data_IF_292149310115
#
_entry.id   IF_292149310115
#
_cell.length_a   1.000
_cell.length_b   1.000
_cell.length_c   1.000
_cell.angle_alpha   90.00
_cell.angle_beta   90.00
_cell.angle_gamma   90.00
#
_symmetry.space_group_name_H-M   'P 1'
#
loop_
_entity.id
_entity.type
_entity.pdbx_description
1 polymer ?
#
# COMPACT_ATOMS: atom_id res chain seq x y z
N UNK A 1 8.42 -15.42 -9.22
CA UNK A 1 9.04 -14.28 -9.10
C UNK A 1 10.17 -13.92 -9.79
N UNK A 2 10.30 -13.63 -11.28
CA UNK A 2 11.52 -13.84 -11.90
C UNK A 2 11.74 -12.06 -12.06
N UNK A 3 12.51 -11.41 -11.87
CA UNK A 3 13.69 -10.23 -12.82
C UNK A 3 13.83 -8.80 -11.60
N UNK A 4 14.95 -9.48 -10.49
CA UNK A 4 15.87 -8.73 -10.51
C UNK A 4 17.03 -8.80 -11.65
N UNK A 5 16.73 -7.49 -11.82
CA UNK A 5 18.36 -6.97 -13.15
C UNK A 5 18.53 -7.73 -14.03
N UNK A 6 17.38 -8.79 -14.41
CA UNK A 6 17.63 -9.15 -16.05
C UNK A 6 16.96 -8.92 -17.32
N UNK A 7 16.29 -7.89 -17.23
CA UNK A 7 15.82 -7.27 -17.91
C UNK A 7 15.40 -5.70 -18.81
N UNK A 8 16.44 -4.80 -17.82
CA UNK A 8 15.83 -3.04 -18.13
C UNK A 8 17.61 -2.75 -18.81
N UNK A 9 17.39 -2.23 -19.65
CA UNK A 9 18.58 -1.94 -20.50
C UNK A 9 19.55 -0.57 -19.60
N UNK A 10 20.77 -1.32 -19.35
CA UNK A 10 21.45 0.02 -18.40
C UNK A 10 22.58 0.64 -19.66
N UNK A 11 22.46 1.86 -20.00
CA UNK A 11 23.89 1.74 -20.93
C UNK A 11 24.58 1.34 -20.54
N UNK A 12 25.77 1.19 -21.76
CA UNK A 12 27.03 0.58 -21.43
C UNK A 12 28.45 1.85 -20.53
N UNK A 13 27.96 2.89 -20.76
CA UNK A 13 28.69 3.70 -19.86
C UNK A 13 28.26 3.67 -18.91
N UNK A 14 27.20 3.77 -18.40
CA UNK A 14 26.59 3.76 -16.99
C UNK A 14 26.59 1.95 -16.05
N UNK A 15 26.78 1.03 -17.27
CA UNK A 15 27.03 -0.23 -16.75
C UNK A 15 27.97 -0.44 -15.11
N UNK A 16 27.53 -1.06 -13.84
CA UNK A 16 27.80 -0.82 -12.67
C UNK A 16 28.51 0.07 -12.23
N UNK A 17 28.07 1.71 -12.43
CA UNK A 17 28.05 2.90 -11.67
C UNK A 17 26.48 3.41 -10.93
N UNK A 18 25.50 3.05 -12.13
CA UNK A 18 24.26 3.09 -11.10
C UNK A 18 23.27 1.93 -11.46
N UNK A 19 22.68 1.83 -10.70
CA UNK A 19 21.14 0.78 -10.73
C UNK A 19 20.17 1.22 -11.81
N UNK A 20 19.73 0.36 -12.59
CA UNK A 20 18.43 0.84 -13.80
C UNK A 20 17.41 1.53 -13.11
N UNK A 21 17.04 1.75 -11.74
CA UNK A 21 15.95 2.24 -10.86
C UNK A 21 16.81 3.70 -11.01
N UNK A 22 17.65 3.50 -10.62
CA UNK A 22 18.25 5.22 -10.05
C UNK A 22 18.22 5.54 -11.68
N UNK A 23 18.97 5.45 -12.97
CA UNK A 23 18.66 5.82 -14.05
C UNK A 23 17.51 6.01 -14.59
N UNK A 24 16.17 5.30 -14.21
CA UNK A 24 14.89 5.62 -14.60
C UNK A 24 14.14 6.82 -13.74
N UNK A 25 14.90 6.95 -12.79
CA UNK A 25 14.05 8.01 -11.58
C UNK A 25 13.20 7.48 -10.97
N UNK A 26 12.94 6.24 -10.84
CA UNK A 26 11.85 4.89 -10.35
C UNK A 26 11.73 5.27 -8.70
N UNK A 27 10.53 5.78 -8.13
CA UNK A 27 10.28 5.94 -6.66
C UNK A 27 10.20 4.28 -6.03
N UNK A 28 10.92 4.03 -4.98
CA UNK A 28 10.92 3.05 -4.38
C UNK A 28 9.04 2.91 -3.91
N UNK A 29 8.51 1.92 -3.47
CA UNK A 29 7.34 1.70 -2.96
C UNK A 29 7.01 2.86 -1.86
N UNK A 30 5.72 3.03 -1.55
CA UNK A 30 5.99 3.74 -0.67
C UNK A 30 6.43 5.28 -0.49
N UNK A 31 7.21 5.37 -1.82
CA UNK A 31 7.52 6.98 -1.93
C UNK A 31 6.59 7.58 -2.90
N UNK A 32 5.58 8.07 -2.91
CA UNK A 32 4.61 8.57 -3.73
C UNK A 32 5.33 10.59 -3.74
N UNK A 33 5.69 11.20 -4.85
CA UNK A 33 5.68 12.42 -4.78
C UNK A 33 4.12 13.31 -4.13
N UNK A 34 2.97 12.56 -4.11
CA UNK A 34 1.81 13.10 -4.16
C UNK A 34 1.66 12.66 -2.33
N UNK A 35 2.03 11.63 -1.84
CA UNK A 35 1.27 11.01 -0.65
C UNK A 35 2.81 10.11 0.33
N UNK A 36 3.69 11.50 0.61
CA UNK A 36 4.88 10.78 1.05
C UNK A 36 5.00 9.61 2.57
N UNK A 37 4.72 8.38 2.46
CA UNK A 37 4.89 7.72 3.33
C UNK A 37 3.74 6.78 3.66
N UNK A 38 2.26 6.68 2.41
CA UNK A 38 1.26 6.04 2.38
C UNK A 38 1.79 4.82 0.95
N UNK A 39 1.20 3.97 0.98
CA UNK A 39 1.46 2.85 0.26
C UNK A 39 -0.11 1.97 0.35
N UNK A 40 -0.25 1.82 -0.97
CA UNK A 40 -1.51 0.93 -1.38
C UNK A 40 -1.28 -0.42 -1.27
N UNK A 41 -2.10 -0.82 -0.22
CA UNK A 41 -1.84 -2.39 -0.06
C UNK A 41 -3.69 -2.92 -0.51
N UNK A 42 -2.76 -4.64 -0.54
CA UNK A 42 -4.09 -5.20 -0.64
C UNK A 42 -4.69 -5.95 0.86
N UNK A 43 -5.01 -5.37 0.96
CA UNK A 43 -6.01 -5.25 2.59
C UNK A 43 -7.15 -6.84 2.57
N UNK A 44 -6.67 -7.73 3.45
CA UNK A 44 -8.25 -8.70 3.43
C UNK A 44 -8.80 -8.63 4.95
N UNK A 45 -9.72 -8.15 5.30
CA UNK A 45 -10.18 -7.82 6.28
C UNK A 45 -10.20 -9.35 7.11
N UNK A 46 -9.35 -8.97 8.56
CA UNK A 46 -9.77 -10.12 9.47
C UNK A 46 -10.50 -10.99 10.47
N UNK A 47 -11.47 -9.58 10.57
CA UNK A 47 -12.77 -10.21 11.42
C UNK A 47 -14.22 -9.05 10.85
N UNK A 48 -14.73 -10.15 11.12
CA UNK A 48 -16.13 -9.28 10.44
C UNK A 48 -16.70 -7.89 11.26
N UNK A 49 -16.74 -7.01 10.53
CA UNK A 49 -16.94 -5.44 11.06
C UNK A 49 -18.85 -4.91 10.94
N UNK A 50 -19.25 -4.28 11.51
CA UNK A 50 -20.26 -3.49 10.88
C UNK A 50 -19.81 -1.98 10.70
N UNK A 51 -19.96 -1.59 9.34
CA UNK A 51 -20.18 -0.36 8.91
C UNK A 51 -20.72 0.66 9.56
N UNK A 52 -20.52 1.86 10.32
CA UNK A 52 -20.85 3.08 10.86
C UNK A 52 -21.52 3.77 9.72
N UNK A 53 -21.16 4.02 8.44
CA UNK A 53 -21.33 4.82 7.40
C UNK A 53 -22.44 4.66 6.25
N UNK A 54 -22.86 3.39 6.47
CA UNK A 54 -23.98 2.87 5.39
C UNK A 54 -25.57 3.52 5.98
N UNK A 55 -26.29 3.80 5.82
CA UNK A 55 -27.62 4.22 6.14
C UNK A 55 -28.19 2.85 6.95
N UNK A 56 -28.11 1.62 6.45
CA UNK A 56 -28.92 0.46 6.75
C UNK A 56 -26.95 -0.34 7.77
N UNK A 57 -27.79 -0.94 8.58
CA UNK A 57 -26.28 -1.75 9.15
C UNK A 57 -25.77 -2.63 8.46
N UNK A 58 -24.89 -2.70 7.66
CA UNK A 58 -23.89 -3.44 6.70
C UNK A 58 -23.11 -3.94 7.49
N UNK A 59 -22.86 -5.60 7.49
CA UNK A 59 -21.94 -5.74 7.38
C UNK A 59 -20.30 -6.42 7.07
N UNK A 60 -19.42 -6.05 7.15
CA UNK A 60 -18.09 -6.63 5.88
C UNK A 60 -17.73 -7.84 6.80
N UNK A 61 -17.78 -8.53 6.38
CA UNK A 61 -17.56 -10.32 6.17
C UNK A 61 -15.68 -10.45 6.31
N UNK A 62 -15.41 -11.42 6.70
CA UNK A 62 -14.05 -11.44 7.24
C UNK A 62 -13.48 -12.19 5.78
N UNK A 63 -12.38 -11.89 5.17
CA UNK A 63 -11.71 -12.04 4.04
C UNK A 63 -12.22 -11.38 3.11
N UNK A 64 -12.94 -9.57 2.98
CA UNK A 64 -13.31 -8.88 2.53
C UNK A 64 -12.04 -8.06 1.45
N UNK A 65 -12.03 -8.21 0.73
CA UNK A 65 -10.71 -7.21 -0.01
C UNK A 65 -10.79 -6.10 -0.24
N UNK A 66 -9.90 -5.39 -0.01
CA UNK A 66 -10.00 -4.27 -0.31
C UNK A 66 -8.49 -3.58 -1.07
N UNK A 67 -8.40 -2.60 -1.81
CA UNK A 67 -7.41 -1.96 -1.99
C UNK A 67 -7.34 -0.72 -0.65
N UNK A 68 -6.42 -0.75 0.38
CA UNK A 68 -6.10 0.23 1.53
C UNK A 68 -4.84 0.38 1.56
N UNK A 69 -4.88 2.13 2.06
CA UNK A 69 -3.87 3.22 2.16
C UNK A 69 -3.16 2.81 3.77
N UNK A 70 -1.89 1.87 3.43
CA UNK A 70 -1.05 1.59 4.47
C UNK A 70 -0.44 2.92 4.97
N UNK A 71 -0.23 2.83 6.55
CA UNK A 71 0.78 4.27 7.18
C UNK A 71 1.00 3.60 8.34
N UNK A 72 2.17 4.23 8.57
CA UNK A 72 2.81 4.43 10.00
C UNK A 72 2.57 5.18 11.05
N UNK A 73 1.82 5.27 11.70
CA UNK A 73 0.89 6.00 13.11
C UNK A 73 2.11 5.93 14.02
N UNK A 74 2.63 5.12 14.66
CA UNK A 74 3.46 4.73 15.72
C UNK A 74 4.03 3.43 15.74
N UNK A 75 4.43 3.49 17.04
CA UNK A 75 5.57 2.37 17.69
C UNK A 75 5.09 1.97 19.16
N UNK A 76 4.78 0.27 19.35
CA UNK A 76 4.76 0.03 20.66
C UNK A 76 6.29 -0.16 21.05
N UNK A 77 7.47 -0.22 21.50
CA UNK A 77 8.61 0.02 22.19
C UNK A 77 9.32 -0.12 20.30
N UNK A 78 9.65 -1.23 19.83
CA UNK A 78 10.56 -1.65 18.56
C UNK A 78 9.42 -1.80 17.56
N UNK A 79 8.44 -1.97 17.92
CA UNK A 79 7.57 -3.15 16.63
C UNK A 79 6.37 -1.38 16.14
N UNK A 80 6.79 -1.49 14.93
CA UNK A 80 5.80 -0.36 14.07
C UNK A 80 4.82 -0.76 14.32
N UNK A 81 3.60 0.22 14.17
CA UNK A 81 2.24 0.33 14.66
C UNK A 81 1.36 0.64 13.17
N UNK A 82 0.69 0.29 12.41
CA UNK A 82 0.40 0.25 11.19
C UNK A 82 -1.27 0.71 11.09
N UNK A 83 -1.59 1.79 10.31
CA UNK A 83 -3.10 2.07 10.13
C UNK A 83 -3.46 1.73 8.70
N UNK A 84 -4.86 1.46 8.26
CA UNK A 84 -4.99 1.00 7.04
C UNK A 84 -6.64 1.38 6.75
N UNK A 85 -6.23 2.52 6.15
CA UNK A 85 -7.57 3.59 5.58
C UNK A 85 -7.96 2.68 4.18
N UNK A 86 -9.18 2.06 4.43
CA UNK A 86 -10.05 1.71 2.86
C UNK A 86 -11.49 2.33 3.34
N UNK A 87 -11.96 2.46 1.60
CA UNK A 87 -13.64 2.80 1.48
C UNK A 87 -14.35 1.59 1.23
N UNK A 88 -15.29 1.78 1.63
CA UNK A 88 -16.23 0.66 1.34
C UNK A 88 -17.19 0.91 0.35
N UNK A 89 -17.03 -0.62 -0.31
CA UNK A 89 -17.80 -0.17 -2.07
C UNK A 89 -19.69 -0.05 -1.99
N UNK A 90 -20.25 -0.15 -1.09
CA UNK A 90 -21.41 -0.14 -1.16
C UNK A 90 -21.94 1.66 -0.84
N UNK A 91 -21.17 2.04 0.41
CA UNK A 91 -21.79 3.11 0.97
C UNK A 91 -20.31 4.93 0.49
N UNK A 92 -18.99 4.07 -0.08
CA UNK A 92 -18.27 5.36 -0.17
C UNK A 92 -17.89 5.64 1.00
N UNK A 93 -17.67 5.33 1.98
CA UNK A 93 -17.81 5.79 3.38
C UNK A 93 -15.77 5.36 3.66
N UNK A 94 -15.29 5.80 4.51
CA UNK A 94 -14.23 5.38 4.81
C UNK A 94 -14.11 5.04 6.31
N UNK A 95 -13.21 3.73 5.91
CA UNK A 95 -12.80 3.12 7.44
C UNK A 95 -11.33 3.21 7.71
N UNK A 96 -11.21 3.36 9.32
CA UNK A 96 -9.84 3.17 9.58
C UNK A 96 -9.88 2.26 10.37
#
# INVERSE_FOLDING_TARGET
MQGFNMGRYVPPDLEGTVSGNALHAKLPPGRSAAKPGVQTVRFEMPFAIWCSTCPKPTIIGQGVRFNAEKRRTGAYHSTPIWTFRMRHAACGGTIE
#
